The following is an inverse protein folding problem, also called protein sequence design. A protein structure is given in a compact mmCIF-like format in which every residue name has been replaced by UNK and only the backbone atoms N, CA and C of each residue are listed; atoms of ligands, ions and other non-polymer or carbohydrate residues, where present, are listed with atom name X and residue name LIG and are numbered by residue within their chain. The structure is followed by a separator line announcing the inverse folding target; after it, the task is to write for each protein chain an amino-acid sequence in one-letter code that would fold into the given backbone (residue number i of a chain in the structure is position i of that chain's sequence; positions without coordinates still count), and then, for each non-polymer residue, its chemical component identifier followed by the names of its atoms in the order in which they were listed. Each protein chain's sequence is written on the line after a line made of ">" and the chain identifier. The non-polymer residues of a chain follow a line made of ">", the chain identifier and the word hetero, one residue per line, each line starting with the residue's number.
data_IF_148786346234
#
_entry.id   IF_148786346234
#
_cell.length_a   1.000
_cell.length_b   1.000
_cell.length_c   1.000
_cell.angle_alpha   90.00
_cell.angle_beta   90.00
_cell.angle_gamma   90.00
#
_symmetry.space_group_name_H-M   'P 1'
#
loop_
_entity.id
_entity.type
_entity.pdbx_description
1 polymer ?
#
# COMPACT_ATOMS: atom_id res chain seq x y z
N UNK A 1 -10.82 -30.42 -43.66
CA UNK A 1 -10.12 -29.34 -43.02
C UNK A 1 -10.81 -28.46 -42.16
N UNK A 2 -12.14 -28.13 -42.65
CA UNK A 2 -13.09 -26.70 -42.34
C UNK A 2 -13.35 -27.12 -40.52
N UNK A 3 -13.80 -28.72 -40.29
CA UNK A 3 -14.11 -28.76 -38.96
C UNK A 3 -13.20 -29.22 -38.03
N UNK A 4 -11.42 -29.00 -38.29
CA UNK A 4 -10.87 -29.08 -37.88
C UNK A 4 -10.68 -27.43 -37.28
N UNK A 5 -10.43 -26.59 -38.45
CA UNK A 5 -10.30 -25.55 -38.11
C UNK A 5 -11.60 -25.05 -37.24
N UNK A 6 -12.60 -25.09 -37.12
CA UNK A 6 -13.90 -24.58 -36.46
C UNK A 6 -13.70 -25.06 -34.57
N UNK A 7 -13.35 -26.39 -35.09
CA UNK A 7 -12.78 -26.70 -33.60
C UNK A 7 -11.64 -26.26 -32.64
N UNK A 8 -10.49 -26.14 -33.28
CA UNK A 8 -9.39 -25.15 -33.05
C UNK A 8 -10.22 -23.69 -33.09
N UNK A 9 -10.45 -22.94 -33.80
CA UNK A 9 -11.40 -21.65 -32.98
C UNK A 9 -12.06 -21.94 -32.19
N UNK A 10 -13.04 -22.42 -31.54
CA UNK A 10 -13.98 -22.77 -31.06
C UNK A 10 -13.11 -22.80 -29.80
N UNK A 11 -11.92 -23.74 -29.48
CA UNK A 11 -10.90 -24.47 -28.26
C UNK A 11 -10.28 -23.27 -27.95
N UNK A 12 -9.99 -21.95 -28.80
CA UNK A 12 -9.28 -20.74 -28.78
C UNK A 12 -10.31 -19.76 -28.33
N UNK A 13 -11.86 -19.69 -28.54
CA UNK A 13 -12.20 -18.58 -28.04
C UNK A 13 -13.52 -18.95 -27.06
N UNK A 14 -12.97 -20.58 -26.39
CA UNK A 14 -14.31 -21.22 -25.24
C UNK A 14 -13.90 -20.11 -24.28
N UNK A 15 -13.97 -19.41 -23.57
CA UNK A 15 -14.25 -18.50 -22.70
C UNK A 15 -13.75 -19.57 -21.43
N UNK A 16 -13.03 -19.50 -20.84
CA UNK A 16 -13.26 -20.69 -19.81
C UNK A 16 -13.45 -19.22 -18.25
N UNK A 17 -14.88 -20.09 -18.14
CA UNK A 17 -15.53 -19.67 -17.50
C UNK A 17 -14.67 -19.36 -15.81
N UNK A 18 -13.96 -18.33 -15.45
CA UNK A 18 -12.49 -18.61 -14.21
C UNK A 18 -13.60 -18.53 -12.98
N UNK A 19 -13.58 -19.66 -12.12
CA UNK A 19 -14.07 -20.01 -11.22
C UNK A 19 -14.02 -19.05 -9.99
N UNK A 20 -14.79 -18.89 -9.32
CA UNK A 20 -14.34 -18.19 -7.51
C UNK A 20 -13.29 -18.21 -7.28
N UNK A 21 -13.10 -20.06 -6.98
CA UNK A 21 -11.70 -20.51 -7.04
C UNK A 21 -10.21 -19.92 -6.47
N UNK A 22 -10.67 -19.43 -8.20
CA UNK A 22 -9.14 -18.67 -8.62
C UNK A 22 -9.21 -17.66 -7.83
N UNK A 23 -10.01 -16.69 -7.58
CA UNK A 23 -9.31 -15.20 -6.65
C UNK A 23 -8.57 -15.98 -5.10
N UNK A 24 -9.98 -17.02 -5.02
CA UNK A 24 -9.34 -17.23 -3.24
C UNK A 24 -7.90 -17.75 -3.78
N UNK A 25 -7.72 -18.43 -4.79
CA UNK A 25 -6.38 -19.23 -4.37
C UNK A 25 -5.34 -18.50 -5.11
N UNK A 26 -5.58 -17.30 -5.65
CA UNK A 26 -4.51 -16.89 -5.98
C UNK A 26 -4.22 -15.69 -4.92
N UNK A 27 -5.24 -15.19 -3.83
CA UNK A 27 -5.08 -14.80 -2.57
C UNK A 27 -4.94 -15.18 -1.63
N UNK A 28 -5.12 -16.28 -1.18
CA UNK A 28 -4.56 -17.62 0.12
C UNK A 28 -3.17 -18.19 -0.35
N UNK A 29 -3.22 -18.53 -1.94
CA UNK A 29 -1.84 -19.08 -1.75
C UNK A 29 -0.75 -18.48 -3.07
N UNK A 30 -0.89 -17.35 -3.71
CA UNK A 30 -0.11 -17.11 -4.74
C UNK A 30 0.69 -15.86 -4.46
N UNK A 31 -0.55 -15.19 -3.72
CA UNK A 31 0.63 -13.57 -2.94
C UNK A 31 1.16 -13.73 -2.21
N UNK A 32 1.15 -14.54 -1.07
CA UNK A 32 1.76 -15.02 -0.13
C UNK A 32 2.95 -15.74 -0.23
N UNK A 33 2.92 -16.61 -1.73
CA UNK A 33 4.41 -17.18 -2.15
C UNK A 33 5.14 -16.13 -2.89
N UNK A 34 4.54 -15.27 -3.27
CA UNK A 34 4.81 -14.30 -4.15
C UNK A 34 5.95 -13.49 -3.06
N UNK A 35 4.86 -13.07 -1.86
CA UNK A 35 6.20 -12.44 -0.61
C UNK A 35 6.89 -12.66 -0.37
N UNK A 36 6.96 -14.08 0.17
CA UNK A 36 7.98 -15.00 0.48
C UNK A 36 8.96 -14.63 -0.33
N UNK A 37 9.67 -15.32 -1.44
CA UNK A 37 10.47 -14.80 -2.70
C UNK A 37 10.39 -13.39 -2.71
N UNK A 38 9.58 -12.21 -1.89
CA UNK A 38 9.89 -10.94 -1.92
C UNK A 38 10.64 -9.94 -0.71
N UNK A 39 10.57 -11.22 0.18
CA UNK A 39 10.68 -10.45 1.45
C UNK A 39 12.16 -9.46 1.75
N UNK A 40 13.14 -9.82 1.41
CA UNK A 40 14.07 -9.12 1.44
C UNK A 40 13.99 -7.94 0.81
N UNK A 41 13.19 -7.21 -0.50
CA UNK A 41 12.08 -6.51 -0.71
C UNK A 41 11.41 -5.69 -0.08
N UNK A 42 10.47 -6.78 0.51
CA UNK A 42 9.66 -5.68 1.66
C UNK A 42 10.43 -4.95 2.66
N UNK A 43 11.45 -5.90 3.10
CA UNK A 43 12.11 -4.84 4.22
C UNK A 43 13.25 -4.27 3.86
N UNK A 44 13.31 -4.34 2.63
CA UNK A 44 14.14 -2.86 2.07
C UNK A 44 13.29 -2.07 2.23
N UNK A 45 12.07 -1.53 1.16
CA UNK A 45 10.75 -1.07 1.18
C UNK A 45 10.02 -0.61 2.41
N UNK A 46 10.13 -1.53 3.23
CA UNK A 46 10.30 -1.07 4.56
C UNK A 46 10.93 -0.10 5.33
N UNK A 47 12.29 -0.44 5.40
CA UNK A 47 13.24 0.34 5.53
C UNK A 47 13.35 1.71 5.14
N UNK A 48 13.08 2.11 3.71
CA UNK A 48 13.32 3.22 3.00
C UNK A 48 12.00 3.92 3.78
N UNK A 49 11.07 3.44 3.65
CA UNK A 49 9.78 4.21 3.90
C UNK A 49 10.17 4.48 5.40
N UNK A 50 10.51 3.47 6.71
CA UNK A 50 10.20 4.48 8.02
C UNK A 50 11.65 5.25 7.86
N UNK A 51 12.87 4.99 7.63
CA UNK A 51 13.72 6.40 7.31
C UNK A 51 13.19 7.41 6.97
N UNK A 52 12.39 7.39 5.36
CA UNK A 52 11.84 8.80 4.75
C UNK A 52 10.60 8.93 6.13
N UNK A 53 10.11 8.83 6.36
CA UNK A 53 9.48 8.88 7.50
C UNK A 53 10.07 10.10 8.78
N UNK A 54 11.42 9.21 9.25
CA UNK A 54 12.00 9.83 9.88
C UNK A 54 12.48 11.37 9.81
N UNK A 55 13.04 11.24 8.51
CA UNK A 55 13.34 12.50 7.55
C UNK A 55 12.55 13.22 7.65
N UNK A 56 11.32 13.08 7.36
CA UNK A 56 10.02 13.73 7.15
C UNK A 56 9.89 14.23 8.59
N UNK A 57 10.08 13.33 9.95
CA UNK A 57 9.81 14.25 11.38
C UNK A 57 10.68 15.07 11.41
N UNK A 58 12.57 15.10 11.27
CA UNK A 58 13.37 15.60 11.54
C UNK A 58 13.30 16.98 11.14
N UNK A 59 13.01 17.00 9.62
CA UNK A 59 12.53 17.63 8.85
C UNK A 59 11.35 19.14 9.46
N UNK A 60 10.67 18.63 9.82
CA UNK A 60 9.46 19.37 10.07
C UNK A 60 9.38 19.93 11.63
N UNK A 61 10.33 19.15 12.51
CA UNK A 61 10.69 19.56 13.61
C UNK A 61 11.89 20.77 13.80
N UNK A 62 13.01 20.92 12.37
CA UNK A 62 13.89 21.80 12.63
C UNK A 62 13.27 22.69 11.68
N UNK A 63 12.37 22.68 10.73
CA UNK A 63 11.96 24.12 9.89
C UNK A 63 10.76 24.23 9.79
N UNK A 64 9.89 25.09 10.29
CA UNK A 64 8.06 25.28 10.19
C UNK A 64 7.80 25.65 8.84
N UNK A 65 8.55 25.57 7.97
CA UNK A 65 7.98 26.03 6.20
C UNK A 65 8.16 24.35 5.77
N UNK A 66 8.78 23.67 6.31
CA UNK A 66 8.84 22.27 5.61
C UNK A 66 7.63 21.32 5.31
N UNK A 67 6.67 22.04 6.47
CA UNK A 67 5.48 21.22 6.29
C UNK A 67 4.37 21.91 5.13
N UNK A 68 4.55 22.98 5.09
CA UNK A 68 4.17 23.95 3.84
C UNK A 68 4.71 23.49 2.67
N UNK A 69 5.81 23.04 2.43
CA UNK A 69 6.60 22.47 1.08
C UNK A 69 6.43 21.44 0.99
N UNK A 70 5.76 20.25 1.97
CA UNK A 70 5.47 19.01 1.39
C UNK A 70 3.56 18.79 1.51
N UNK A 71 3.03 19.23 2.30
CA UNK A 71 1.44 19.57 1.93
C UNK A 71 1.05 20.04 1.56
N UNK A 72 1.97 21.73 1.13
CA UNK A 72 1.12 22.43 0.29
C UNK A 72 0.46 23.54 1.48
N UNK A 73 0.23 24.85 1.13
CA UNK A 73 -0.17 25.74 1.53
C UNK A 73 -2.00 25.92 1.98
N UNK A 74 -2.47 25.18 1.00
CA UNK A 74 -3.85 24.99 0.96
C UNK A 74 -4.64 23.58 1.85
N UNK A 75 -3.45 22.56 2.06
CA UNK A 75 -3.53 21.38 3.60
C UNK A 75 -3.69 22.07 4.54
N UNK A 76 -2.52 23.17 4.49
CA UNK A 76 -1.86 23.35 6.01
C UNK A 76 -3.20 24.57 6.60
N UNK A 77 -3.48 25.41 5.52
CA UNK A 77 -4.36 26.23 6.13
C UNK A 77 -6.18 26.08 6.80
N UNK A 78 -6.46 25.30 5.58
CA UNK A 78 -7.76 24.26 5.81
C UNK A 78 -7.41 23.33 7.09
N UNK A 79 -6.26 22.65 7.42
CA UNK A 79 -6.20 22.20 8.91
C UNK A 79 -6.16 22.76 10.00
N UNK A 80 -5.34 24.35 9.80
CA UNK A 80 -5.17 25.56 10.90
C UNK A 80 -6.68 25.87 11.60
N UNK A 81 -7.84 26.19 10.15
CA UNK A 81 -8.62 26.83 10.46
C UNK A 81 -9.71 25.49 11.35
N UNK A 82 -9.47 24.26 10.83
CA UNK A 82 -10.23 23.11 11.25
C UNK A 82 -9.77 23.02 13.00
N UNK A 83 -8.52 23.61 12.97
CA UNK A 83 -8.04 23.00 14.36
C UNK A 83 -8.89 24.61 15.38
N UNK A 84 -8.33 25.84 14.57
CA UNK A 84 -9.01 26.72 15.04
C UNK A 84 -10.99 26.77 15.66
N UNK A 85 -11.36 25.82 14.30
CA UNK A 85 -12.91 26.16 14.88
C UNK A 85 -13.18 24.81 15.72
N UNK A 86 -12.26 24.21 16.54
CA UNK A 86 -12.24 22.72 17.11
C UNK A 86 -12.47 21.32 17.13
N UNK A 87 -12.35 20.97 15.33
CA UNK A 87 -12.94 20.32 14.47
C UNK A 87 -11.30 19.92 13.78
N UNK A 88 -10.25 19.29 14.52
CA UNK A 88 -8.47 19.22 13.57
C UNK A 88 -9.14 18.29 12.81
N UNK A 89 -9.97 17.51 12.88
CA UNK A 89 -10.23 16.15 11.37
C UNK A 89 -11.55 15.98 10.44
N UNK A 90 -11.85 17.83 10.90
CA UNK A 90 -13.42 17.88 9.68
C UNK A 90 -12.32 17.40 8.31
N UNK A 91 -11.61 17.28 7.74
CA UNK A 91 -11.30 17.54 6.65
C UNK A 91 -11.85 15.76 6.24
N UNK A 92 -12.19 14.96 6.99
CA UNK A 92 -12.95 13.71 6.84
C UNK A 92 -14.02 13.67 6.61
N UNK A 93 -14.91 15.27 6.78
CA UNK A 93 -16.53 15.20 6.91
C UNK A 93 -16.79 15.90 6.12
N UNK A 94 -16.67 16.66 4.95
CA UNK A 94 -16.76 17.43 4.11
C UNK A 94 -17.52 16.90 3.02
N UNK A 95 -17.49 15.45 2.24
CA UNK A 95 -18.28 15.09 1.53
C UNK A 95 -19.13 13.94 1.92
N UNK A 96 -19.54 13.64 0.63
CA UNK A 96 -20.31 12.26 0.71
C UNK A 96 -19.80 10.84 0.54
N UNK A 97 -20.16 9.70 1.63
CA UNK A 97 -19.20 8.84 2.05
C UNK A 97 -19.19 7.75 1.05
N UNK A 98 -19.88 7.73 -0.16
CA UNK A 98 -19.60 6.92 -1.18
C UNK A 98 -18.79 7.18 -2.41
N UNK A 99 -18.70 8.65 -2.84
CA UNK A 99 -17.84 8.91 -3.49
C UNK A 99 -16.06 9.68 -2.62
N UNK A 100 -16.38 9.56 -1.50
CA UNK A 100 -15.22 9.91 -0.67
C UNK A 100 -14.41 8.63 -0.77
N UNK A 101 -15.06 7.45 -0.45
CA UNK A 101 -14.40 6.46 -0.34
C UNK A 101 -14.00 5.32 -1.81
N UNK A 102 -14.48 5.77 -2.85
CA UNK A 102 -14.68 5.62 -4.35
C UNK A 102 -13.07 6.30 -4.35
N UNK A 103 -13.06 7.61 -4.47
CA UNK A 103 -12.04 8.75 -4.77
C UNK A 103 -10.29 8.17 -4.14
N UNK A 104 -10.52 8.40 -3.17
CA UNK A 104 -9.37 7.72 -1.98
C UNK A 104 -8.98 6.35 -2.20
N UNK A 105 -9.81 5.16 -2.71
CA UNK A 105 -9.54 3.73 -2.53
C UNK A 105 -8.85 4.05 -4.06
N UNK A 106 -9.60 4.41 -5.27
CA UNK A 106 -8.79 5.02 -6.57
C UNK A 106 -7.29 5.67 -6.11
N UNK A 107 -7.09 6.59 -5.68
CA UNK A 107 -6.32 7.26 -5.47
C UNK A 107 -5.06 6.26 -4.80
N UNK A 108 -5.16 5.59 -4.00
CA UNK A 108 -4.03 4.85 -2.93
C UNK A 108 -3.97 3.41 -4.10
N UNK A 109 -4.74 2.62 -4.69
CA UNK A 109 -4.66 2.28 -5.81
C UNK A 109 -3.49 2.74 -6.61
N UNK A 110 -3.59 3.77 -7.01
CA UNK A 110 -2.90 4.68 -8.42
C UNK A 110 -1.77 4.86 -7.89
N UNK A 111 -1.23 5.55 -6.45
CA UNK A 111 -0.12 5.62 -6.08
C UNK A 111 0.57 4.24 -5.80
N UNK A 112 0.09 3.12 -5.69
CA UNK A 112 0.71 1.91 -5.22
C UNK A 112 0.61 1.61 -6.94
N UNK A 113 0.41 1.72 -7.71
CA UNK A 113 0.60 1.20 -8.77
C UNK A 113 1.63 2.15 -9.84
N UNK A 114 1.73 3.42 -9.19
CA UNK A 114 2.90 4.34 -9.77
C UNK A 114 4.43 3.63 -9.43
N UNK A 115 3.69 3.41 -7.92
CA UNK A 115 5.26 2.91 -7.16
C UNK A 115 5.86 1.86 -7.26
N UNK A 116 4.81 0.67 -7.94
CA UNK A 116 5.33 -0.36 -8.86
C UNK A 116 5.91 -0.06 -9.87
N UNK A 117 5.37 0.41 -10.58
CA UNK A 117 5.24 1.05 -12.01
C UNK A 117 6.92 1.89 -12.28
N UNK A 118 7.20 2.58 -11.41
CA UNK A 118 8.02 3.58 -10.98
C UNK A 118 9.79 2.08 -11.18
N UNK A 119 9.37 1.20 -10.81
CA UNK A 119 10.40 0.01 -10.98
C UNK A 119 10.88 -0.63 -12.58
N UNK A 120 10.03 -0.01 -12.94
CA UNK A 120 10.41 -0.20 -14.46
C UNK A 120 11.92 0.77 -15.03
N UNK A 121 11.77 1.85 -14.39
CA UNK A 121 12.94 2.43 -14.61
C UNK A 121 14.26 2.12 -13.65
N UNK A 122 14.73 1.65 -12.64
CA UNK A 122 15.08 1.56 -11.81
C UNK A 122 14.22 1.20 -10.20
N UNK A 123 14.92 0.13 -9.68
CA UNK A 123 14.96 0.01 -8.08
C UNK A 123 14.86 1.55 -7.62
N UNK A 124 15.48 2.55 -7.85
CA UNK A 124 15.82 4.08 -7.54
C UNK A 124 14.51 4.53 -7.69
N UNK A 125 13.43 4.15 -8.52
CA UNK A 125 12.34 4.90 -9.17
C UNK A 125 11.20 4.22 -8.12
N UNK A 126 11.58 3.06 -7.59
CA UNK A 126 10.50 2.54 -6.56
C UNK A 126 11.00 3.41 -4.87
N UNK A 127 12.37 3.29 -4.75
CA UNK A 127 12.99 4.08 -3.72
C UNK A 127 12.08 5.76 -3.32
N UNK A 128 12.36 6.86 -4.75
CA UNK A 128 12.09 7.49 -4.59
C UNK A 128 10.20 7.79 -4.35
N UNK A 129 9.68 6.75 -4.75
CA UNK A 129 8.03 6.81 -4.51
C UNK A 129 7.54 6.42 -2.94
N UNK A 130 8.61 5.84 -2.46
CA UNK A 130 8.53 5.50 -0.91
C UNK A 130 9.45 6.40 0.01
N UNK A 131 10.12 7.17 -0.56
CA UNK A 131 11.01 8.47 -0.26
C UNK A 131 9.94 9.49 0.33
N UNK A 132 9.16 10.25 -0.96
CA UNK A 132 8.56 10.83 -0.92
C UNK A 132 6.86 10.85 0.15
N UNK A 133 6.51 9.85 -0.42
CA UNK A 133 5.38 8.85 1.10
C UNK A 133 5.86 8.94 2.29
N UNK A 134 6.97 8.62 2.52
CA UNK A 134 7.33 8.45 3.92
C UNK A 134 7.55 9.81 4.66
N UNK A 135 8.31 10.67 3.45
CA UNK A 135 8.43 12.06 4.59
C UNK A 135 7.08 13.10 4.64
N UNK A 136 6.35 12.67 3.79
CA UNK A 136 4.66 13.31 3.85
C UNK A 136 4.22 12.43 5.19
N UNK A 137 4.52 11.49 5.69
CA UNK A 137 3.59 11.10 6.57
C UNK A 137 4.50 11.68 7.77
N UNK A 138 5.66 11.71 7.53
CA UNK A 138 6.79 12.03 9.06
C UNK A 138 6.26 13.20 9.26
N UNK A 139 6.09 14.63 8.13
CA UNK A 139 5.99 15.84 8.03
C UNK A 139 4.25 16.01 8.39
N UNK A 140 3.08 15.43 8.34
CA UNK A 140 1.83 15.14 9.24
C UNK A 140 1.81 15.11 10.37
N UNK A 141 2.92 13.74 10.89
CA UNK A 141 2.73 13.79 12.11
C UNK A 141 3.18 14.54 13.03
N UNK A 142 4.57 15.41 12.30
CA UNK A 142 4.93 16.23 13.29
C UNK A 142 4.46 17.76 13.42
N UNK A 143 3.32 17.54 12.19
CA UNK A 143 2.52 19.19 12.28
C UNK A 143 1.57 18.71 13.25
N UNK A 144 0.65 18.23 13.80
CA UNK A 144 -0.51 17.50 15.10
C UNK A 144 0.46 17.82 16.11
N UNK A 145 1.67 16.76 16.18
CA UNK A 145 2.23 16.96 17.38
C UNK A 145 2.41 18.32 17.78
N UNK A 146 2.94 19.35 16.47
CA UNK A 146 3.09 20.88 17.26
C UNK A 146 1.75 21.84 17.96
N UNK A 147 1.00 20.87 17.38
CA UNK A 147 -0.86 21.36 18.19
C UNK A 147 -1.03 20.50 18.89
N UNK A 148 -0.33 19.72 19.90
CA UNK A 148 -0.77 19.03 20.99
C UNK A 148 -2.04 17.81 20.62
N UNK A 149 -1.95 17.99 18.93
CA UNK A 149 -2.81 17.11 18.59
C UNK A 149 -2.70 15.58 18.24
N UNK A 150 -1.46 15.34 18.33
CA UNK A 150 -0.78 14.05 17.59
C UNK A 150 -1.13 12.78 17.96
N UNK A 151 -2.07 12.40 19.09
CA UNK A 151 -2.86 11.55 19.74
C UNK A 151 -4.24 10.80 19.13
N UNK A 152 -5.30 12.41 18.84
CA UNK A 152 -6.40 12.33 18.00
C UNK A 152 -6.17 11.84 16.52
N UNK A 153 -5.06 12.52 15.83
CA UNK A 153 -4.39 12.45 14.79
C UNK A 153 -4.20 11.11 14.53
N UNK A 154 -2.76 10.73 15.18
CA UNK A 154 -2.83 8.92 15.27
C UNK A 154 -3.92 8.06 15.53
N UNK A 155 -5.12 8.44 15.87
CA UNK A 155 -6.28 7.69 16.06
C UNK A 155 -6.96 7.43 14.84
N UNK A 156 -7.22 8.85 14.11
CA UNK A 156 -8.22 9.07 13.30
C UNK A 156 -6.70 8.04 11.74
N UNK A 157 -5.71 8.31 11.63
CA UNK A 157 -4.98 8.20 10.45
C UNK A 157 -5.01 6.63 10.62
N UNK A 158 -4.33 6.46 11.64
CA UNK A 158 -4.07 4.72 11.59
C UNK A 158 -4.80 3.59 11.72
N UNK A 159 -6.26 4.48 11.63
CA UNK A 159 -7.49 3.65 11.79
C UNK A 159 -7.67 2.67 10.25
N UNK A 160 -7.01 4.15 9.08
CA UNK A 160 -7.43 3.10 7.53
C UNK A 160 -5.61 2.98 7.12
N UNK A 161 -5.31 3.71 7.44
CA UNK A 161 -3.71 4.41 7.26
C UNK A 161 -2.70 3.43 7.38
N UNK A 162 -3.32 2.08 8.88
CA UNK A 162 -2.22 0.90 8.85
C UNK A 162 -2.13 0.37 7.30
N UNK A 163 -3.73 0.00 7.27
CA UNK A 163 -4.02 -0.72 6.14
C UNK A 163 -2.89 -0.20 4.37
N UNK A 164 -3.11 1.21 4.45
CA UNK A 164 -2.75 1.84 3.18
C UNK A 164 -1.44 2.49 2.83
N UNK A 165 -0.53 2.86 3.81
CA UNK A 165 0.47 2.58 4.51
C UNK A 165 1.60 1.59 3.88
N UNK A 166 1.09 0.06 4.67
CA UNK A 166 1.30 -0.91 4.78
C UNK A 166 1.52 -0.89 2.70
N UNK A 167 -0.19 -1.47 2.70
CA UNK A 167 -0.07 -1.47 0.83
C UNK A 167 0.89 -1.06 0.35
N UNK A 168 1.17 0.34 0.42
CA UNK A 168 2.12 0.83 -0.44
C UNK A 168 3.57 0.45 -0.33
N UNK A 169 4.09 0.03 1.28
CA UNK A 169 5.60 -0.57 1.26
C UNK A 169 5.39 -2.14 0.51
N UNK A 170 4.44 -2.69 0.76
CA UNK A 170 4.70 -4.06 -0.15
C UNK A 170 4.58 -3.45 -1.94
N UNK A 171 3.78 -2.64 -2.35
CA UNK A 171 4.48 -2.16 -3.46
C UNK A 171 5.32 -1.58 -3.92
N UNK A 172 6.00 -0.85 -3.07
CA UNK A 172 7.14 -0.94 -2.91
C UNK A 172 8.21 -1.65 -3.09
N UNK A 173 8.13 -3.25 -2.33
CA UNK A 173 8.48 -4.28 -2.51
C UNK A 173 8.17 -4.77 -4.00
N UNK A 174 7.02 -4.68 -4.63
CA UNK A 174 6.75 -5.18 -5.80
C UNK A 174 7.44 -4.43 -6.94
N UNK A 175 7.67 -3.52 -6.84
CA UNK A 175 8.81 -2.08 -7.35
C UNK A 175 10.19 -2.50 -7.21
N UNK A 176 10.84 -2.58 -6.47
CA UNK A 176 12.07 -3.26 -6.06
C UNK A 176 12.09 -4.63 -6.78
N UNK A 177 11.32 -5.22 -6.65
CA UNK A 177 11.43 -6.92 -7.15
C UNK A 177 11.73 -6.90 -8.65
N UNK A 178 10.89 -5.69 -9.20
CA UNK A 178 10.69 -5.32 -10.49
C UNK A 178 12.19 -4.38 -11.45
N UNK A 179 12.11 -3.87 -10.94
CA UNK A 179 14.27 -3.02 -10.62
C UNK A 179 15.27 -3.59 -10.52
N UNK A 180 14.87 -4.45 -9.73
CA UNK A 180 16.26 -5.57 -9.41
C UNK A 180 16.55 -6.14 -9.94
N UNK A 181 15.21 -7.10 -11.17
CA UNK A 181 15.26 -7.97 -12.53
C UNK A 181 16.75 -7.25 -13.43
N UNK A 182 16.39 -5.97 -13.54
CA UNK A 182 17.30 -5.28 -14.30
C UNK A 182 18.82 -4.65 -13.76
N UNK A 183 18.97 -4.69 -12.78
CA UNK A 183 20.23 -3.77 -12.21
C UNK A 183 21.03 -5.23 -11.43
N UNK A 184 20.08 -6.45 -10.95
CA UNK A 184 20.72 -7.29 -10.60
C UNK A 184 20.58 -8.41 -10.36
N UNK A 185 20.92 -8.97 -11.96
CA UNK A 185 20.53 -10.45 -12.90
C UNK A 185 20.44 -11.48 -12.30
N UNK A 186 21.57 -11.72 -11.42
CA UNK A 186 22.35 -12.30 -10.46
C UNK A 186 22.82 -13.88 -11.80
N UNK A 187 22.42 -14.62 -11.44
CA UNK A 187 22.51 -15.91 -13.21
C UNK A 187 21.88 -16.42 -14.03
N UNK A 188 20.90 -15.21 -14.11
CA UNK A 188 20.09 -15.06 -15.24
C UNK A 188 20.43 -14.06 -16.31
N UNK A 189 19.87 -14.04 -17.51
CA UNK A 189 20.32 -12.73 -18.54
C UNK A 189 18.93 -11.76 -18.27
N UNK A 190 19.17 -10.83 -18.05
CA UNK A 190 18.63 -9.33 -18.13
C UNK A 190 17.37 -9.50 -18.14
N UNK A 191 16.72 -10.06 -19.40
CA UNK A 191 15.88 -9.84 -20.03
C UNK A 191 15.11 -10.98 -19.35
N UNK A 192 15.43 -12.27 -18.71
CA UNK A 192 14.79 -13.32 -17.92
C UNK A 192 14.65 -13.10 -16.67
N UNK A 193 15.70 -12.17 -16.02
CA UNK A 193 15.28 -12.08 -14.68
C UNK A 193 14.38 -11.01 -14.26
N UNK A 194 14.17 -10.17 -15.24
CA UNK A 194 12.98 -8.64 -15.31
C UNK A 194 11.96 -9.19 -16.06
N UNK A 195 11.56 -10.43 -16.69
CA UNK A 195 10.20 -11.13 -16.72
C UNK A 195 9.78 -11.79 -15.22
N UNK A 196 10.71 -12.35 -14.72
CA UNK A 196 10.73 -12.90 -13.20
C UNK A 196 10.30 -11.82 -12.06
N UNK A 197 10.85 -10.97 -12.19
CA UNK A 197 10.88 -9.60 -11.37
C UNK A 197 9.39 -9.35 -11.63
N UNK A 198 8.71 -9.01 -12.49
CA UNK A 198 7.75 -8.74 -13.16
C UNK A 198 6.35 -9.45 -12.94
N UNK A 199 6.59 -10.63 -13.46
CA UNK A 199 5.53 -11.91 -12.70
C UNK A 199 5.43 -11.86 -11.18
N UNK A 200 6.72 -11.63 -10.66
CA UNK A 200 6.52 -11.77 -8.95
C UNK A 200 6.03 -10.46 -8.41
N UNK A 201 6.32 -9.15 -9.12
CA UNK A 201 5.94 -7.95 -8.77
C UNK A 201 4.27 -7.77 -9.01
N UNK A 202 4.22 -7.81 -9.92
CA UNK A 202 2.14 -7.74 -10.74
C UNK A 202 1.53 -8.81 -9.52
N UNK A 203 1.61 -10.08 -9.54
CA UNK A 203 1.25 -10.43 -8.45
C UNK A 203 0.98 -9.83 -7.06
N UNK A 204 2.17 -9.36 -6.38
CA UNK A 204 2.08 -8.93 -5.64
C UNK A 204 1.19 -7.31 -5.38
N UNK A 205 1.85 -6.71 -6.47
CA UNK A 205 0.99 -5.60 -6.36
C UNK A 205 -0.71 -5.13 -6.75
N UNK A 206 -1.18 -6.69 -7.39
CA UNK A 206 -2.52 -7.06 -7.49
C UNK A 206 -3.26 -7.12 -6.41
N UNK A 207 -2.54 -7.90 -5.39
CA UNK A 207 -2.93 -8.65 -4.31
C UNK A 207 -3.10 -7.62 -3.04
N UNK A 208 -2.79 -6.39 -3.38
CA UNK A 208 -3.18 -4.55 -3.01
C UNK A 208 -4.44 -4.42 -2.93
N UNK A 209 -4.81 -4.37 -4.13
CA UNK A 209 -6.25 -3.92 -4.16
C UNK A 209 -7.22 -4.18 -3.68
N UNK A 210 -7.44 -5.18 -2.86
CA UNK A 210 -8.51 -5.86 -1.65
C UNK A 210 -8.24 -5.01 -0.77
N UNK A 211 -6.86 -4.80 -0.24
CA UNK A 211 -6.91 -4.02 0.83
C UNK A 211 -6.42 -2.53 1.48
N UNK A 212 -6.92 -1.96 -0.50
CA UNK A 212 -6.91 -0.74 -0.55
C UNK A 212 -8.11 -0.26 -0.27
N UNK A 213 -9.31 -1.76 -0.88
CA UNK A 213 -10.24 -1.28 -0.94
C UNK A 213 -11.11 -1.26 0.44
N UNK A 214 -10.38 -2.20 1.55
CA UNK A 214 -11.01 -2.33 3.06
C UNK A 214 -10.56 -0.82 3.59
N UNK A 215 -9.26 -0.30 2.95
CA UNK A 215 -9.07 0.54 3.65
C UNK A 215 -9.85 1.86 3.41
N UNK A 216 -10.13 2.26 2.21
CA UNK A 216 -10.59 3.14 1.84
C UNK A 216 -12.32 3.42 2.27
N UNK A 217 -12.62 2.39 2.01
CA UNK A 217 -13.97 1.78 3.42
C UNK A 217 -13.71 2.16 4.66
N UNK A 218 -12.65 1.88 5.45
CA UNK A 218 -12.49 2.10 6.67
C UNK A 218 -12.34 3.99 7.11
N UNK A 219 -11.99 4.44 5.93
CA UNK A 219 -11.73 5.92 5.52
C UNK A 219 -13.09 6.57 5.78
N UNK A 220 -13.77 6.60 4.15
CA UNK A 220 -15.33 7.01 3.59
C UNK A 220 -16.39 6.71 4.85
N UNK A 221 -16.31 5.62 5.49
CA UNK A 221 -17.65 4.91 6.76
C UNK A 221 -17.16 5.31 8.04
N UNK A 222 -15.57 5.25 8.58
CA UNK A 222 -15.64 4.75 9.85
C UNK A 222 -14.43 5.94 10.68
N UNK A 223 -14.18 6.54 9.48
CA UNK A 223 -12.89 7.34 10.10
C UNK A 223 -13.71 8.96 11.05
N UNK A 224 -14.97 9.17 9.82
CA UNK A 224 -15.62 10.29 9.86
C UNK A 224 -16.27 10.84 11.27
N UNK A 225 -16.58 9.23 11.95
CA UNK A 225 -16.94 8.82 13.53
C UNK A 225 -16.19 9.55 14.27
N UNK A 226 -15.52 10.96 14.38
CA UNK A 226 -15.15 10.69 15.30
C UNK A 226 -15.43 10.82 16.82
N UNK A 227 -16.63 10.55 17.09
CA UNK A 227 -17.29 9.81 18.30
C UNK A 227 -17.04 8.87 18.98
N UNK A 228 -16.85 8.16 18.04
CA UNK A 228 -16.15 6.30 18.41
C UNK A 228 -15.16 6.42 19.46
N UNK A 229 -15.55 5.60 20.40
CA UNK A 229 -14.64 5.43 21.99
C UNK A 229 -13.16 5.20 21.48
N UNK A 230 -12.27 5.93 22.07
CA UNK A 230 -10.62 5.60 21.54
C UNK A 230 -10.35 3.81 21.79
N UNK A 231 -10.57 3.25 22.64
CA UNK A 231 -10.63 2.15 22.90
C UNK A 231 -11.15 1.29 21.28
N UNK A 232 -12.38 1.25 21.00
CA UNK A 232 -12.89 0.72 19.67
C UNK A 232 -11.84 1.51 18.20
N UNK A 233 -11.48 2.62 18.05
CA UNK A 233 -10.48 3.32 17.12
C UNK A 233 -9.29 2.44 17.09
N UNK A 234 -8.69 2.12 18.45
CA UNK A 234 -7.87 1.64 18.62
C UNK A 234 -7.43 0.05 18.39
N UNK A 235 -8.56 -0.89 18.74
CA UNK A 235 -8.86 -1.67 18.66
C UNK A 235 -8.99 -2.13 17.03
N UNK A 236 -9.47 -2.07 16.32
CA UNK A 236 -9.95 -1.52 15.01
C UNK A 236 -7.93 -1.21 14.22
N UNK A 237 -7.21 -0.65 14.70
CA UNK A 237 -5.78 -0.33 14.59
C UNK A 237 -4.71 -1.91 14.33
N UNK A 238 -5.61 -2.06 15.58
CA UNK A 238 -4.74 -3.77 16.39
C UNK A 238 -5.24 -4.86 15.38
N UNK A 239 -6.30 -4.76 14.81
CA UNK A 239 -7.04 -5.77 13.93
C UNK A 239 -6.24 -5.68 12.78
N UNK A 240 -5.89 -5.22 12.24
CA UNK A 240 -5.78 -4.33 10.49
C UNK A 240 -3.99 -4.76 11.08
N UNK A 241 -3.17 -4.20 12.39
CA UNK A 241 -1.91 -4.87 12.31
C UNK A 241 -2.16 -6.18 12.24
N UNK A 242 -3.04 -6.55 13.10
CA UNK A 242 -2.78 -8.25 13.19
C UNK A 242 -2.89 -9.00 11.89
N UNK A 243 -4.05 -8.69 10.96
CA UNK A 243 -3.61 -8.74 9.99
C UNK A 243 -2.79 -8.89 8.96
N UNK A 244 -2.40 -7.90 9.20
CA UNK A 244 -0.49 -7.92 8.59
C UNK A 244 0.45 -8.62 8.41
N UNK A 245 0.38 -8.82 9.92
CA UNK A 245 1.52 -9.94 10.22
C UNK A 245 1.13 -11.12 9.74
N UNK A 246 0.13 -10.97 10.42
CA UNK A 246 -0.61 -12.29 10.18
C UNK A 246 -0.76 -12.75 8.45
N UNK A 247 -1.02 -11.94 7.47
CA UNK A 247 -0.85 -12.56 5.92
C UNK A 247 0.60 -11.88 4.92
N UNK A 248 0.95 -11.13 5.48
CA UNK A 248 2.13 -10.70 4.66
C UNK A 248 3.57 -11.33 5.66
N UNK A 249 4.04 -11.03 6.60
CA UNK A 249 4.40 -11.84 7.56
C UNK A 249 4.75 -13.13 7.84
N UNK A 250 3.80 -13.61 8.94
CA UNK A 250 3.73 -14.98 9.14
C UNK A 250 3.10 -16.05 7.92
N UNK A 251 1.74 -15.81 7.35
CA UNK A 251 1.49 -16.99 6.19
C UNK A 251 2.85 -17.43 5.39
N UNK A 252 3.46 -16.74 4.38
CA UNK A 252 4.32 -16.29 3.90
C UNK A 252 5.56 -17.27 4.28
N UNK A 253 5.75 -17.55 5.24
CA UNK A 253 6.98 -17.89 6.02
C UNK A 253 6.71 -19.28 6.40
N UNK A 254 4.94 -19.63 6.76
CA UNK A 254 4.78 -21.53 7.51
C UNK A 254 5.02 -21.65 6.69
N UNK A 255 4.88 -22.09 5.13
CA UNK A 255 4.17 -22.96 3.95
C UNK A 255 5.59 -23.48 3.78
N UNK A 256 6.86 -23.41 4.33
CA UNK A 256 8.03 -24.35 4.57
C UNK A 256 7.96 -25.51 5.46
N UNK A 257 7.15 -25.59 6.11
CA UNK A 257 7.16 -26.88 6.73
C UNK A 257 6.27 -28.03 6.43
N UNK A 258 5.71 -28.11 5.31
CA UNK A 258 4.97 -29.15 4.88
C UNK A 258 5.34 -29.31 3.19
N UNK A 259 5.07 -30.22 2.80
CA UNK A 259 5.36 -30.91 1.45
C UNK A 259 7.05 -30.70 0.91
N UNK A 260 7.94 -30.93 1.07
CA UNK A 260 8.93 -31.19 -0.49
C UNK A 260 7.67 -32.56 -0.32
N UNK A 261 7.21 -32.41 -1.54
CA UNK A 261 6.87 -33.82 -2.53
C UNK A 261 6.95 -33.65 -4.03
N UNK A 262 8.11 -33.98 -4.54
CA UNK A 262 8.68 -34.72 -5.49
C UNK A 262 7.69 -34.78 -7.16
#
# INVERSE_FOLDING_TARGET
>A
LNNLASALHNRIYRNKREKWSRIITYWTREVPSAMHDARRELVASFIIFVVSALIGVVSAAGDPDFVRLILGNSYVDMTLNNIANGEPMAVYNGSSEFPMFLSITLNNIMVSFNCFAMGLLTSFGTGYMLLNNGIMIGAFQTFFYQHDLLWESFLAIWLHGTLEIWAIIVAGAAGLALGNGWLFPGTYSRLESFKRGAKKGLKIVVGTVPVFIMAGFIEGFVTRHTELPDALRFGFILLSLSFIFFYYIYLPNRKKHGSTET
#
